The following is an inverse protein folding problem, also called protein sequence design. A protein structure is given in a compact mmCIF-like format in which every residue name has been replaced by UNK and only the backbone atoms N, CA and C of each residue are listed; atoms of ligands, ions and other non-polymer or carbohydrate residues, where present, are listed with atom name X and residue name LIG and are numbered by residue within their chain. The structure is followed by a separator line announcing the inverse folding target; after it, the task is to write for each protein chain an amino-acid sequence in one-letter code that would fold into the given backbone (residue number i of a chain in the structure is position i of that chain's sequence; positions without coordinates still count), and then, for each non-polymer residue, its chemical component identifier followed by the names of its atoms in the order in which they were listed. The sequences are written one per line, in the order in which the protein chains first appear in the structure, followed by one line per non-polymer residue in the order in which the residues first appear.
data_IF_637921633095
#
_entry.id   IF_637921633095
#
_cell.length_a   1.000
_cell.length_b   1.000
_cell.length_c   1.000
_cell.angle_alpha   90.00
_cell.angle_beta   90.00
_cell.angle_gamma   90.00
#
_symmetry.space_group_name_H-M   'P 1'
#
loop_
_entity.id
_entity.type
_entity.pdbx_description
1 polymer ?
#
# COMPACT_ATOMS: atom_id res chain seq x y z
N UNK A 1 1.38 -16.70 41.24
CA UNK A 1 0.35 -15.84 40.55
C UNK A 1 1.34 -15.13 39.65
N UNK A 2 1.11 -15.32 38.37
CA UNK A 2 2.18 -14.82 37.32
C UNK A 2 0.97 -13.47 36.80
N UNK A 3 1.38 -12.74 37.27
CA UNK A 3 0.85 -11.26 37.32
C UNK A 3 1.98 -10.63 35.85
N UNK A 4 1.51 -10.23 35.05
CA UNK A 4 2.42 -9.51 33.92
C UNK A 4 2.92 -9.97 32.85
N UNK A 5 2.31 -10.81 32.30
CA UNK A 5 2.33 -11.47 30.72
C UNK A 5 1.09 -11.02 30.07
N UNK A 6 1.26 -10.16 29.21
CA UNK A 6 0.20 -9.37 28.11
C UNK A 6 -0.47 -10.81 27.80
N UNK A 7 -1.68 -10.76 27.72
CA UNK A 7 -2.37 -12.42 26.28
C UNK A 7 -2.19 -11.23 25.25
N UNK A 8 -2.18 -12.36 24.20
CA UNK A 8 -2.35 -11.92 23.14
C UNK A 8 -3.03 -11.38 23.02
N UNK A 9 -4.76 -10.79 23.25
CA UNK A 9 -5.64 -10.01 22.90
C UNK A 9 -5.21 -8.74 23.09
N UNK A 10 -4.42 -8.33 24.41
CA UNK A 10 -4.08 -7.69 25.09
C UNK A 10 -2.61 -6.52 24.46
N UNK A 11 -2.06 -7.39 23.84
CA UNK A 11 -0.95 -6.84 22.94
C UNK A 11 -1.65 -6.68 21.40
N UNK A 12 -3.00 -7.62 20.73
CA UNK A 12 -3.43 -7.35 19.42
C UNK A 12 -4.01 -5.71 19.55
N UNK A 13 -4.64 -5.60 20.84
CA UNK A 13 -5.50 -4.28 21.18
C UNK A 13 -4.81 -3.36 21.29
N UNK A 14 -3.30 -3.44 21.86
CA UNK A 14 -2.23 -2.31 22.15
C UNK A 14 -1.51 -2.47 20.31
N UNK A 15 -1.47 -3.22 19.69
CA UNK A 15 -0.90 -3.17 18.81
C UNK A 15 -1.91 -2.15 17.59
N UNK A 16 -2.75 -2.62 17.53
CA UNK A 16 -3.93 -1.65 16.58
C UNK A 16 -4.70 -0.92 16.91
N UNK A 17 -4.19 -0.06 18.53
CA UNK A 17 -4.53 1.15 19.21
C UNK A 17 -3.28 2.12 18.79
N UNK A 18 -2.14 1.82 18.00
CA UNK A 18 -0.99 2.60 17.18
C UNK A 18 -1.34 3.02 15.93
N UNK A 19 -1.78 1.96 15.31
CA UNK A 19 -2.41 2.13 13.72
C UNK A 19 -2.49 0.78 13.28
N UNK A 20 -3.38 1.17 12.18
CA UNK A 20 -4.41 -0.18 11.41
C UNK A 20 -3.15 -1.14 10.97
N UNK A 21 -3.47 -2.04 10.68
CA UNK A 21 -2.45 -3.62 10.63
C UNK A 21 -3.39 -4.71 10.18
N UNK A 22 -2.89 -5.36 9.00
CA UNK A 22 -3.14 -6.72 8.67
C UNK A 22 -2.90 -7.54 9.77
N UNK A 23 -3.87 -8.81 9.56
CA UNK A 23 -4.03 -10.37 10.33
C UNK A 23 -2.56 -10.54 9.75
N UNK A 24 -2.13 -10.61 8.97
CA UNK A 24 -0.66 -11.29 8.85
C UNK A 24 0.36 -10.16 9.70
N UNK A 25 0.34 -9.36 9.49
CA UNK A 25 1.00 -7.93 10.62
C UNK A 25 0.98 -8.43 12.31
N UNK A 26 -0.33 -8.89 12.44
CA UNK A 26 -0.23 -9.14 13.90
C UNK A 26 -0.03 -10.28 14.25
N UNK A 27 -0.17 -11.50 13.35
CA UNK A 27 -0.01 -12.63 13.22
C UNK A 27 1.89 -12.88 13.55
N UNK A 28 2.22 -12.26 12.55
CA UNK A 28 4.18 -12.49 12.89
C UNK A 28 4.42 -11.57 14.41
N UNK A 29 3.89 -10.33 14.66
CA UNK A 29 3.99 -9.28 15.63
C UNK A 29 3.73 -10.50 16.86
N UNK A 30 2.57 -11.34 16.81
CA UNK A 30 2.21 -12.10 18.16
C UNK A 30 3.49 -13.27 18.17
N UNK A 31 3.68 -14.26 17.20
CA UNK A 31 4.78 -14.90 17.10
C UNK A 31 6.03 -14.84 17.45
N UNK A 32 6.05 -13.70 16.93
CA UNK A 32 7.90 -13.03 17.59
C UNK A 32 7.65 -12.82 18.78
N UNK A 33 6.53 -12.50 20.04
CA UNK A 33 6.80 -12.31 21.32
C UNK A 33 5.87 -13.69 21.48
N UNK A 34 6.24 -14.73 20.96
CA UNK A 34 6.32 -16.42 21.46
C UNK A 34 4.92 -16.86 22.10
N UNK A 35 3.39 -16.00 21.29
CA UNK A 35 2.24 -16.63 21.85
C UNK A 35 2.21 -17.96 21.12
N UNK A 36 1.06 -18.85 21.37
CA UNK A 36 0.85 -20.39 20.72
C UNK A 36 0.26 -19.52 19.77
N UNK A 37 -0.08 -20.58 18.59
CA UNK A 37 -0.66 -20.43 17.52
C UNK A 37 -2.42 -20.18 17.58
N UNK A 38 -2.38 -20.82 18.89
CA UNK A 38 -4.17 -21.08 18.61
C UNK A 38 -4.32 -20.11 20.17
N UNK A 39 -3.58 -19.37 20.14
CA UNK A 39 -4.65 -17.86 21.09
C UNK A 39 -3.94 -16.81 20.15
N UNK A 40 -2.69 -17.02 19.43
CA UNK A 40 -2.94 -15.71 18.44
C UNK A 40 -4.43 -15.71 17.36
N UNK A 41 -4.54 -17.09 16.75
CA UNK A 41 -5.65 -17.11 16.39
C UNK A 41 -7.18 -16.78 16.64
N UNK A 42 -7.24 -17.13 18.01
CA UNK A 42 -8.17 -16.77 19.05
C UNK A 42 -8.51 -15.29 19.14
N UNK A 43 -7.15 -14.94 19.23
CA UNK A 43 -7.23 -13.21 19.76
C UNK A 43 -7.40 -12.05 18.49
N UNK A 44 -6.89 -12.77 17.53
CA UNK A 44 -7.15 -12.48 16.08
C UNK A 44 -8.75 -12.48 15.09
N UNK A 45 -8.98 -13.87 15.29
CA UNK A 45 -11.22 -14.10 14.80
C UNK A 45 -11.49 -12.82 16.56
N UNK A 46 -11.23 -13.01 17.48
CA UNK A 46 -11.93 -11.89 18.30
C UNK A 46 -12.02 -10.19 17.94
N UNK A 47 -10.62 -10.08 17.64
CA UNK A 47 -10.30 -8.72 16.70
C UNK A 47 -11.62 -8.78 15.35
N UNK A 48 -11.41 -9.22 14.68
CA UNK A 48 -12.18 -9.16 13.20
C UNK A 48 -13.74 -9.73 13.82
N UNK A 49 -14.17 -9.95 14.44
CA UNK A 49 -15.66 -10.22 14.62
C UNK A 49 -15.87 -9.10 15.47
N UNK A 50 -15.02 -8.27 16.22
CA UNK A 50 -15.65 -6.83 16.70
C UNK A 50 -15.28 -5.68 15.88
N UNK A 51 -14.71 -6.09 14.72
CA UNK A 51 -14.32 -5.01 13.50
C UNK A 51 -13.15 -3.96 13.81
N UNK A 52 -12.16 -4.55 14.77
CA UNK A 52 -10.80 -4.33 15.17
C UNK A 52 -9.84 -4.31 14.13
N UNK A 53 -10.10 -5.96 13.40
CA UNK A 53 -9.48 -6.43 12.46
C UNK A 53 -9.79 -6.75 11.13
N UNK A 54 -9.84 -5.80 10.10
CA UNK A 54 -10.18 -6.26 9.01
C UNK A 54 -9.52 -5.58 7.25
N UNK A 55 -8.94 -6.65 6.85
CA UNK A 55 -7.95 -7.24 6.29
C UNK A 55 -8.18 -6.07 4.72
N UNK A 56 -9.83 -6.48 4.52
CA UNK A 56 -10.49 -5.72 3.17
C UNK A 56 -10.06 -3.90 3.57
N UNK A 57 -10.66 -3.67 4.35
CA UNK A 57 -11.06 -2.44 4.65
C UNK A 57 -8.98 -1.90 4.87
N UNK A 58 -8.47 -2.30 5.33
CA UNK A 58 -6.67 -2.29 5.41
C UNK A 58 -6.29 -2.21 4.45
N UNK A 59 -6.61 -3.35 3.41
CA UNK A 59 -6.16 -3.12 1.55
C UNK A 59 -6.68 -1.85 1.14
N UNK A 60 -7.82 -1.62 0.97
CA UNK A 60 -8.61 -0.39 -0.03
C UNK A 60 -7.98 1.09 1.16
N UNK A 61 -7.79 1.19 2.08
CA UNK A 61 -7.17 2.06 2.88
C UNK A 61 -5.60 2.38 2.47
N UNK A 62 -4.97 1.65 2.33
CA UNK A 62 -3.38 1.27 1.86
C UNK A 62 -3.29 1.82 1.03
N UNK A 63 -4.11 1.00 0.20
CA UNK A 63 -3.93 1.29 -1.60
C UNK A 63 -4.62 2.58 -2.26
N UNK A 64 -5.24 3.42 -1.60
CA UNK A 64 -6.03 4.57 -1.59
C UNK A 64 -4.95 5.40 -0.82
N UNK A 65 -4.33 5.59 0.26
CA UNK A 65 -3.01 6.00 0.48
C UNK A 65 -1.60 6.19 -0.22
N UNK A 66 -1.15 5.29 -0.83
CA UNK A 66 -0.29 4.97 -1.76
C UNK A 66 -0.27 5.63 -2.76
N UNK A 67 -1.28 5.69 -3.23
CA UNK A 67 -2.29 6.32 -4.78
C UNK A 67 -1.74 7.37 -4.71
N UNK A 68 -2.34 8.18 -3.91
CA UNK A 68 -2.78 9.36 -3.85
C UNK A 68 -1.65 10.23 -3.29
N UNK A 69 -1.07 9.42 -2.85
CA UNK A 69 0.61 9.95 -2.76
C UNK A 69 1.54 9.80 -3.93
N UNK A 70 1.20 9.37 -4.82
CA UNK A 70 2.26 9.27 -6.13
C UNK A 70 3.15 7.99 -5.98
N UNK A 71 3.14 6.99 -4.32
CA UNK A 71 4.08 6.58 -4.50
C UNK A 71 3.85 4.75 -5.27
N UNK A 72 2.20 4.45 -5.41
CA UNK A 72 2.55 3.20 -6.11
C UNK A 72 1.04 3.72 -6.84
N UNK A 73 1.37 2.95 -7.91
CA UNK A 73 0.43 2.22 -9.19
C UNK A 73 0.67 1.45 -9.79
N UNK A 74 -0.26 0.67 -10.78
CA UNK A 74 -1.13 -0.91 -10.96
C UNK A 74 0.30 -1.62 -10.40
N UNK A 75 0.94 -2.44 -11.28
CA UNK A 75 1.81 -3.73 -10.80
C UNK A 75 2.71 -3.61 -9.03
N UNK A 76 3.09 -2.19 -8.78
CA UNK A 76 3.66 -1.42 -7.62
C UNK A 76 2.35 -1.53 -6.35
N UNK A 77 1.53 -1.27 -6.87
CA UNK A 77 0.66 -1.06 -5.94
C UNK A 77 0.01 -2.69 -5.33
N UNK A 78 0.17 -3.63 -6.40
CA UNK A 78 -0.54 -5.02 -5.98
C UNK A 78 1.23 -5.49 -4.98
N UNK A 79 1.90 -4.94 -5.49
CA UNK A 79 3.70 -5.96 -4.53
C UNK A 79 3.41 -5.22 -3.64
N UNK A 80 2.66 -3.61 -3.02
CA UNK A 80 2.88 -2.97 -1.57
C UNK A 80 2.04 -3.76 -1.18
N UNK A 81 0.62 -3.82 -1.57
CA UNK A 81 -0.43 -4.70 -0.44
C UNK A 81 -0.36 -6.31 -0.37
N UNK A 82 0.40 -7.42 -1.43
CA UNK A 82 0.90 -8.35 -0.94
C UNK A 82 1.96 -8.94 0.21
N UNK A 83 2.61 -7.93 0.42
CA UNK A 83 3.94 -7.20 1.39
C UNK A 83 3.15 -7.54 2.67
N UNK A 84 2.03 -7.13 3.18
CA UNK A 84 1.23 -7.25 4.16
C UNK A 84 0.71 -8.46 4.47
N UNK A 85 0.25 -9.13 3.38
CA UNK A 85 0.15 -10.91 3.28
C UNK A 85 -1.60 -10.88 3.49
N UNK A 86 -2.26 -10.01 2.49
CA UNK A 86 -3.42 -9.90 2.23
C UNK A 86 -3.64 -10.84 1.19
N UNK A 87 -5.21 -11.27 1.03
CA UNK A 87 -5.56 -12.25 0.32
C UNK A 87 -5.78 -11.54 -1.02
N UNK A 88 -5.46 -12.37 -2.23
CA UNK A 88 -5.43 -11.77 -3.22
C UNK A 88 -7.29 -10.97 -3.96
N UNK A 89 -8.05 -11.63 -3.44
CA UNK A 89 -9.30 -10.68 -3.73
C UNK A 89 -9.45 -10.12 -3.24
N UNK A 90 -9.11 -9.66 -1.84
CA UNK A 90 -9.15 -8.08 -0.90
C UNK A 90 -8.15 -7.32 -2.01
N UNK A 91 -6.78 -7.21 -2.22
CA UNK A 91 -5.68 -7.02 -2.99
C UNK A 91 -6.29 -6.75 -4.66
N UNK A 92 -6.94 -7.50 -5.26
CA UNK A 92 -7.57 -7.27 -6.24
C UNK A 92 -8.50 -5.89 -6.33
N UNK A 93 -9.44 -6.33 -5.50
CA UNK A 93 -10.17 -5.02 -5.30
C UNK A 93 -10.54 -3.76 -4.86
N UNK A 94 -8.92 -3.85 -3.70
CA UNK A 94 -8.56 -2.44 -3.40
C UNK A 94 -7.87 -1.68 -4.67
N UNK A 95 -6.83 -2.58 -5.60
CA UNK A 95 -6.30 -2.10 -6.67
C UNK A 95 -7.68 -1.18 -7.74
N UNK A 96 -8.63 -2.19 -7.92
CA UNK A 96 -9.79 -1.78 -8.75
C UNK A 96 -10.33 -0.37 -8.56
N UNK A 97 -10.49 -0.21 -6.83
CA UNK A 97 -11.23 0.86 -6.25
C UNK A 97 -9.79 2.23 -6.20
N UNK A 98 -8.98 2.27 -6.29
CA UNK A 98 -8.01 2.78 -5.76
C UNK A 98 -7.50 3.54 -7.15
N UNK A 99 -7.68 2.78 -8.29
CA UNK A 99 -7.53 3.06 -9.82
C UNK A 99 -9.06 3.70 -10.18
N UNK A 100 -9.64 3.42 -9.93
CA UNK A 100 -11.51 4.31 -10.16
C UNK A 100 -11.65 5.81 -9.16
N UNK A 101 -11.05 5.56 -7.98
CA UNK A 101 -11.13 6.93 -7.42
C UNK A 101 -9.72 7.91 -8.06
N UNK A 102 -8.84 7.17 -8.04
CA UNK A 102 -7.39 8.03 -9.04
C UNK A 102 -7.06 7.31 -9.87
N UNK A 103 -7.60 7.69 -10.88
CA UNK A 103 -6.99 7.24 -12.47
C UNK A 103 -5.52 7.39 -12.30
N UNK A 104 -5.02 6.66 -13.05
CA UNK A 104 -3.31 6.25 -12.85
C UNK A 104 -2.68 7.69 -14.13
N UNK A 105 -3.59 8.41 -14.97
CA UNK A 105 -2.65 8.99 -15.93
C UNK A 105 -2.62 10.54 -15.01
N UNK A 106 -4.07 10.78 -14.20
CA UNK A 106 -4.19 11.89 -13.43
C UNK A 106 -3.31 12.17 -12.39
N UNK A 107 -2.81 10.87 -12.14
CA UNK A 107 -2.04 10.42 -10.63
C UNK A 107 -0.76 11.12 -11.28
N UNK A 108 -0.48 11.02 -12.06
CA UNK A 108 0.63 10.67 -12.81
C UNK A 108 1.19 12.03 -13.62
N UNK A 109 -0.04 12.85 -13.98
CA UNK A 109 0.41 14.63 -14.47
C UNK A 109 0.62 15.05 -13.22
N UNK A 110 -0.22 14.99 -12.00
CA UNK A 110 -0.17 15.43 -10.75
C UNK A 110 1.32 15.34 -9.96
N UNK A 111 1.70 14.01 -10.33
CA UNK A 111 3.18 13.78 -9.74
C UNK A 111 4.29 14.13 -10.12
N UNK A 112 3.92 14.79 -11.78
CA UNK A 112 5.15 15.63 -12.89
C UNK A 112 5.06 16.69 -12.56
N UNK A 113 3.56 17.25 -12.19
CA UNK A 113 3.74 18.62 -12.30
C UNK A 113 4.26 19.38 -10.92
N UNK A 114 4.08 18.60 -9.79
CA UNK A 114 4.47 18.58 -8.70
C UNK A 114 6.00 18.54 -8.29
N UNK A 115 6.60 17.21 -8.94
CA UNK A 115 8.29 17.11 -9.00
C UNK A 115 9.29 17.43 -10.14
N UNK A 116 8.54 18.09 -11.21
CA UNK A 116 9.22 17.79 -12.21
C UNK A 116 8.45 19.51 -13.50
N UNK A 117 7.68 19.94 -12.14
CA UNK A 117 7.33 21.66 -12.88
C UNK A 117 8.05 22.06 -14.34
N UNK A 118 9.19 22.17 -14.21
CA UNK A 118 10.37 22.37 -15.38
C UNK A 118 11.17 21.53 -16.01
N UNK A 119 10.47 19.91 -16.36
CA UNK A 119 10.70 18.96 -16.93
C UNK A 119 9.45 19.45 -18.39
N UNK A 120 10.80 19.55 -19.71
CA UNK A 120 10.50 19.67 -20.79
C UNK A 120 11.06 18.32 -21.67
N UNK A 121 9.59 17.82 -22.21
CA UNK A 121 9.97 15.90 -22.57
C UNK A 121 11.26 16.99 -24.03
N UNK A 122 10.69 17.42 -24.64
CA UNK A 122 10.93 18.20 -26.33
C UNK A 122 12.60 18.11 -26.17
N UNK A 123 12.93 19.56 -25.14
CA UNK A 123 13.88 19.70 -24.74
C UNK A 123 15.18 19.05 -23.80
N UNK A 124 14.17 17.96 -23.15
CA UNK A 124 15.42 17.39 -22.03
C UNK A 124 16.53 16.69 -22.80
N UNK A 125 17.50 16.39 -22.34
CA UNK A 125 18.87 15.34 -22.55
C UNK A 125 17.73 13.64 -22.50
N UNK A 126 18.56 12.85 -23.08
CA UNK A 126 18.06 11.54 -23.35
C UNK A 126 17.83 11.09 -21.56
N UNK A 127 19.46 11.60 -21.22
CA UNK A 127 20.07 10.95 -19.68
C UNK A 127 18.81 12.23 -18.87
N UNK A 128 18.04 13.18 -18.62
CA UNK A 128 16.88 13.46 -18.00
C UNK A 128 15.81 12.95 -18.16
N UNK A 129 15.36 12.77 -19.66
CA UNK A 129 14.31 12.08 -20.18
C UNK A 129 14.28 10.33 -19.67
N UNK A 130 15.34 9.79 -18.95
CA UNK A 130 15.32 8.34 -19.05
C UNK A 130 15.50 8.40 -17.01
N UNK A 131 15.76 9.29 -16.45
CA UNK A 131 16.07 9.58 -14.98
C UNK A 131 14.08 9.68 -14.77
N UNK A 132 13.62 10.67 -15.50
CA UNK A 132 11.95 10.92 -14.73
C UNK A 132 11.10 9.68 -15.30
N UNK A 133 11.67 8.67 -16.38
CA UNK A 133 10.61 7.68 -17.28
C UNK A 133 11.01 7.02 -15.70
N UNK A 134 12.08 6.26 -15.20
CA UNK A 134 12.69 5.57 -14.53
C UNK A 134 12.03 5.72 -13.08
N UNK A 135 11.97 6.95 -12.63
CA UNK A 135 11.15 7.29 -11.69
C UNK A 135 9.74 7.07 -11.58
N UNK A 136 8.64 7.29 -12.64
CA UNK A 136 7.51 6.83 -12.78
C UNK A 136 7.30 5.22 -12.90
N UNK A 137 8.24 4.92 -13.39
CA UNK A 137 8.37 2.89 -13.75
C UNK A 137 8.76 2.29 -12.76
N UNK A 138 9.38 3.02 -11.76
CA UNK A 138 9.76 2.57 -10.35
C UNK A 138 8.08 2.79 -9.32
N UNK A 139 7.05 3.31 -9.64
CA UNK A 139 5.60 3.64 -8.70
C UNK A 139 4.74 2.86 -9.79
N UNK A 140 5.24 1.63 -10.75
CA UNK A 140 4.75 0.74 -11.15
C UNK A 140 3.39 1.66 -12.44
N UNK A 141 3.72 2.67 -13.36
CA UNK A 141 3.23 3.32 -14.16
C UNK A 141 3.61 2.36 -15.37
N UNK A 142 3.37 2.22 -16.50
CA UNK A 142 3.74 1.66 -17.48
C UNK A 142 3.97 2.42 -18.46
N UNK A 143 5.20 1.95 -19.24
CA UNK A 143 5.59 2.95 -20.08
C UNK A 143 5.26 3.69 -21.47
N UNK A 144 4.56 3.19 -21.48
CA UNK A 144 3.46 3.27 -22.53
C UNK A 144 2.50 4.70 -22.00
N UNK A 145 1.82 4.52 -20.96
CA UNK A 145 1.24 5.71 -20.34
C UNK A 145 2.71 6.75 -19.91
N UNK A 146 3.60 6.43 -19.04
CA UNK A 146 4.51 7.45 -18.95
C UNK A 146 4.93 8.36 -20.30
N UNK A 147 4.98 7.28 -21.44
CA UNK A 147 5.59 8.63 -22.47
C UNK A 147 4.43 8.91 -23.61
N UNK A 148 3.65 8.42 -23.16
CA UNK A 148 2.35 9.50 -23.58
C UNK A 148 1.86 10.85 -23.20
N UNK A 149 1.80 10.98 -22.23
CA UNK A 149 1.90 12.00 -20.77
C UNK A 149 3.02 12.44 -21.08
N UNK A 150 4.37 12.39 -21.44
CA UNK A 150 5.53 12.99 -21.32
C UNK A 150 5.54 13.83 -23.03
N UNK A 151 5.17 13.33 -23.63
CA UNK A 151 5.19 13.74 -24.77
C UNK A 151 4.00 14.98 -25.30
N UNK A 152 3.11 14.71 -24.83
CA UNK A 152 1.81 15.76 -24.71
C UNK A 152 2.48 16.64 -23.79
N UNK A 153 2.75 17.23 -22.93
CA UNK A 153 3.19 17.90 -21.89
C UNK A 153 4.65 18.13 -22.55
N UNK A 154 4.80 19.84 -22.95
CA UNK A 154 5.64 20.76 -23.11
C UNK A 154 6.94 20.33 -22.91
#
# INVERSE_FOLDING_TARGET
MRSNASDAWQVTLRLLATRDRSSSELRGKLQQRGFAAEEIETALARAAEIGYLDDARFAQNRARSLVRQGKASGPRLQLELQRHGLDEADIAQACDAASAEYPPEQVLRELLERRYSNFDYHQASDKERSRVVRFFQRRGFSLSQVLAILKEER
#
